data_IF_545263025323
#
_entry.id   IF_545263025323
#
_cell.length_a   1.000
_cell.length_b   1.000
_cell.length_c   1.000
_cell.angle_alpha   90.00
_cell.angle_beta   90.00
_cell.angle_gamma   90.00
#
_symmetry.space_group_name_H-M   'P 1'
#
loop_
_entity.id
_entity.type
_entity.pdbx_description
1 polymer ?
#
# COMPACT_ATOMS: atom_id res chain seq x y z
N UNK A 1 -15.74 20.83 -29.34
CA UNK A 1 -15.17 20.78 -28.21
C UNK A 1 -14.00 20.78 -27.50
N UNK A 2 -13.33 21.36 -27.47
CA UNK A 2 -11.70 21.21 -27.29
C UNK A 2 -11.70 20.43 -25.60
N UNK A 3 -12.01 19.84 -25.10
CA UNK A 3 -11.88 19.38 -23.91
C UNK A 3 -10.88 19.55 -23.09
N UNK A 4 -10.61 20.41 -22.43
CA UNK A 4 -9.54 20.71 -21.15
C UNK A 4 -8.86 19.08 -21.28
N UNK A 5 -7.53 19.43 -21.38
CA UNK A 5 -6.07 18.43 -21.30
C UNK A 5 -6.64 17.56 -19.68
N UNK A 6 -6.58 16.34 -19.50
CA UNK A 6 -6.81 15.83 -18.17
C UNK A 6 -4.93 16.56 -17.68
N UNK A 7 -5.16 16.47 -15.89
CA UNK A 7 -4.14 17.05 -15.15
C UNK A 7 -2.93 15.74 -15.44
N UNK A 8 -2.97 14.69 -16.20
CA UNK A 8 -1.80 13.88 -16.17
C UNK A 8 -1.98 12.95 -17.64
N UNK A 9 -2.71 14.23 -18.65
CA UNK A 9 -2.55 13.98 -20.17
C UNK A 9 -1.51 13.42 -20.42
N UNK A 10 -1.06 12.44 -21.47
CA UNK A 10 0.30 12.39 -21.88
C UNK A 10 1.64 11.70 -20.59
N UNK A 11 0.92 11.14 -19.72
CA UNK A 11 1.65 10.88 -18.40
C UNK A 11 1.55 9.08 -18.09
N UNK A 12 2.73 8.63 -18.04
CA UNK A 12 2.03 7.32 -17.86
C UNK A 12 2.72 7.08 -16.15
N UNK A 13 2.00 6.28 -15.69
CA UNK A 13 1.59 5.99 -14.60
C UNK A 13 1.20 4.67 -13.79
N UNK A 14 2.72 4.17 -13.21
CA UNK A 14 2.64 2.41 -12.61
C UNK A 14 1.82 2.60 -10.99
N UNK A 15 1.07 1.05 -11.35
CA UNK A 15 0.36 1.21 -9.86
C UNK A 15 0.79 -0.48 -9.32
N UNK A 16 1.53 -0.51 -8.50
CA UNK A 16 1.90 -2.21 -7.97
C UNK A 16 0.61 -2.34 -7.01
N UNK A 17 0.43 -3.75 -6.96
CA UNK A 17 -0.78 -4.42 -6.34
C UNK A 17 -2.59 -3.85 -6.65
N UNK A 18 -2.14 -3.33 -8.47
CA UNK A 18 -3.47 -2.64 -9.19
C UNK A 18 -4.62 -3.77 -9.40
N UNK A 19 -4.67 -4.89 -8.94
CA UNK A 19 -5.42 -5.83 -9.26
C UNK A 19 -6.86 -5.94 -8.17
N UNK A 20 -6.75 -5.22 -7.39
CA UNK A 20 -7.98 -4.99 -6.33
C UNK A 20 -8.24 -3.91 -5.45
N UNK A 21 -8.81 -3.35 -4.81
CA UNK A 21 -8.73 -2.30 -3.21
C UNK A 21 -8.17 -1.13 -3.59
N UNK A 22 -7.55 -0.40 -2.85
CA UNK A 22 -7.19 0.38 -2.85
C UNK A 22 -6.50 0.97 -4.60
N UNK A 23 -5.47 0.06 -4.82
CA UNK A 23 -4.66 -0.18 -6.23
C UNK A 23 -5.23 0.14 -7.13
N UNK A 24 -6.49 -0.66 -7.26
CA UNK A 24 -7.72 -0.32 -8.71
C UNK A 24 -7.96 0.93 -8.36
N UNK A 25 -8.58 1.33 -7.42
CA UNK A 25 -9.17 2.84 -7.07
C UNK A 25 -8.13 3.86 -7.34
N UNK A 26 -7.10 3.78 -7.26
CA UNK A 26 -5.57 4.92 -7.89
C UNK A 26 -5.70 4.55 -9.09
N UNK A 27 -5.64 3.21 -9.81
CA UNK A 27 -5.48 3.05 -10.77
C UNK A 27 -6.89 3.46 -11.99
N UNK A 28 -7.70 3.56 -11.31
CA UNK A 28 -9.48 4.28 -11.60
C UNK A 28 -9.01 5.85 -12.03
N UNK A 29 -8.28 6.61 -10.53
CA UNK A 29 -8.64 8.03 -10.91
C UNK A 29 -7.32 8.44 -10.92
N UNK A 30 -6.06 7.75 -11.50
CA UNK A 30 -5.17 7.76 -12.45
C UNK A 30 -5.81 8.19 -14.15
N UNK A 31 -6.40 6.68 -14.22
CA UNK A 31 -7.05 6.94 -15.70
C UNK A 31 -7.98 8.23 -15.76
N UNK A 32 -8.73 8.35 -14.88
CA UNK A 32 -9.91 9.65 -15.14
C UNK A 32 -9.39 11.10 -15.11
N UNK A 33 -8.16 11.21 -14.72
CA UNK A 33 -6.73 12.03 -15.01
C UNK A 33 -6.51 12.26 -16.45
N UNK A 34 -6.66 11.30 -17.24
CA UNK A 34 -5.68 11.14 -18.37
C UNK A 34 -4.35 10.48 -18.43
N UNK A 35 -4.22 9.66 -17.49
CA UNK A 35 -3.05 9.24 -17.32
C UNK A 35 -2.99 7.69 -18.26
N UNK A 36 -1.85 7.49 -18.78
CA UNK A 36 -1.74 5.89 -19.40
C UNK A 36 -1.43 4.71 -18.11
N UNK A 37 -2.21 4.36 -17.25
CA UNK A 37 -1.78 2.96 -16.44
C UNK A 37 -1.43 2.26 -16.64
N UNK A 38 -0.11 1.77 -16.00
CA UNK A 38 0.67 0.46 -16.03
C UNK A 38 -0.10 -0.73 -14.90
N UNK A 39 -0.42 -1.62 -14.93
CA UNK A 39 -1.13 -1.95 -14.03
C UNK A 39 -0.42 -3.31 -13.85
N UNK A 40 0.28 -3.54 -12.76
CA UNK A 40 1.12 -4.52 -11.43
C UNK A 40 0.66 -5.69 -10.94
N UNK A 41 0.53 -6.56 -11.29
CA UNK A 41 -0.07 -7.69 -9.95
C UNK A 41 0.11 -9.06 -10.07
N UNK A 42 0.22 -9.72 -9.47
CA UNK A 42 0.32 -10.95 -9.36
C UNK A 42 -0.85 -12.18 -10.29
N UNK A 43 -2.06 -11.58 -10.44
CA UNK A 43 -3.30 -12.33 -10.88
C UNK A 43 -3.48 -11.83 -12.38
N UNK A 44 -2.78 -12.01 -13.20
CA UNK A 44 -3.21 -11.62 -14.53
C UNK A 44 -4.80 -11.25 -15.01
N UNK A 45 -5.68 -12.50 -14.69
CA UNK A 45 -7.02 -11.78 -14.91
C UNK A 45 -7.80 -11.30 -14.04
N UNK A 46 -7.48 -11.26 -12.72
CA UNK A 46 -7.81 -9.98 -12.28
C UNK A 46 -7.54 -8.37 -12.46
N UNK A 47 -6.37 -8.15 -12.86
CA UNK A 47 -5.28 -7.14 -13.76
C UNK A 47 -6.27 -6.48 -14.75
N UNK A 48 -6.24 -7.60 -15.72
CA UNK A 48 -7.44 -7.71 -16.92
C UNK A 48 -8.79 -7.12 -16.62
N UNK A 49 -9.78 -7.27 -15.61
CA UNK A 49 -10.78 -7.01 -15.30
C UNK A 49 -10.62 -5.53 -15.03
N UNK A 50 -9.99 -5.30 -14.21
CA UNK A 50 -9.97 -3.94 -13.61
C UNK A 50 -9.07 -3.11 -14.81
N UNK A 51 -8.28 -3.46 -15.91
CA UNK A 51 -8.14 -2.63 -17.05
C UNK A 51 -9.36 -2.34 -17.81
N UNK A 52 -9.94 -3.51 -17.66
CA UNK A 52 -11.44 -2.91 -18.94
C UNK A 52 -12.48 -2.20 -18.62
N UNK A 53 -12.70 -1.98 -16.97
CA UNK A 53 -13.20 -0.64 -16.72
C UNK A 53 -12.26 0.66 -16.33
N UNK A 54 -11.13 0.46 -17.07
CA UNK A 54 -10.48 1.77 -17.09
C UNK A 54 -11.02 2.81 -18.17
N UNK A 55 -11.16 4.16 -18.28
CA UNK A 55 -11.76 5.11 -19.36
C UNK A 55 -10.21 5.57 -20.35
N UNK A 56 -9.39 5.42 -20.16
CA UNK A 56 -8.14 5.69 -20.65
C UNK A 56 -7.18 4.46 -21.06
N UNK A 57 -5.99 4.42 -21.24
CA UNK A 57 -5.00 3.51 -21.81
C UNK A 57 -4.47 3.07 -20.49
N UNK A 58 -4.67 1.40 -20.95
CA UNK A 58 -3.95 0.68 -19.53
C UNK A 58 -3.16 -0.27 -20.22
N UNK A 59 -2.16 -1.01 -19.68
CA UNK A 59 -1.77 -2.23 -19.84
C UNK A 59 -1.47 -3.23 -18.45
N UNK A 60 -1.65 -4.52 -18.11
CA UNK A 60 -1.15 -5.30 -17.39
C UNK A 60 -0.03 -6.06 -17.66
N UNK A 61 0.97 -5.64 -16.21
CA UNK A 61 1.98 -6.97 -16.23
C UNK A 61 1.78 -7.76 -15.24
N UNK A 62 1.79 -8.96 -15.31
CA UNK A 62 2.12 -9.99 -14.37
C UNK A 62 3.23 -10.30 -13.66
N UNK A 63 3.50 -9.75 -12.20
CA UNK A 63 4.59 -9.73 -11.71
C UNK A 63 4.30 -9.68 -10.00
N UNK A 64 5.31 -10.67 -9.54
CA UNK A 64 5.39 -10.24 -7.66
C UNK A 64 6.36 -9.06 -7.94
N UNK A 65 6.16 -8.34 -6.74
CA UNK A 65 6.79 -7.17 -6.77
C UNK A 65 8.25 -8.01 -5.47
N UNK A 66 8.48 -8.73 -5.23
CA UNK A 66 9.59 -9.14 -4.74
C UNK A 66 10.50 -10.18 -5.52
N UNK A 67 10.27 -10.00 -6.86
CA UNK A 67 10.81 -10.70 -8.03
C UNK A 67 11.93 -9.56 -8.62
N UNK A 68 12.66 -9.48 -8.45
CA UNK A 68 13.97 -8.15 -8.51
C UNK A 68 14.62 -7.95 -10.37
N UNK A 69 14.48 -9.76 -10.83
CA UNK A 69 14.81 -9.92 -12.12
C UNK A 69 13.18 -9.88 -13.16
N UNK A 70 12.39 -9.89 -12.67
CA UNK A 70 10.60 -9.42 -13.40
C UNK A 70 10.35 -8.70 -13.80
N UNK A 71 10.38 -7.75 -11.99
CA UNK A 71 10.21 -6.26 -11.39
C UNK A 71 10.87 -5.76 -13.06
N UNK A 72 12.33 -5.69 -12.96
CA UNK A 72 13.36 -5.33 -14.39
C UNK A 72 12.78 -5.53 -15.49
N UNK A 73 12.33 -6.51 -16.06
CA UNK A 73 12.15 -6.86 -16.96
C UNK A 73 10.67 -5.64 -17.17
N UNK A 74 9.88 -6.11 -16.43
CA UNK A 74 8.28 -5.22 -16.30
C UNK A 74 8.39 -3.69 -16.73
N UNK A 75 9.90 -2.99 -16.06
CA UNK A 75 9.93 -1.63 -15.68
C UNK A 75 10.34 -1.22 -17.25
N UNK A 76 11.34 -2.14 -18.29
CA UNK A 76 11.82 -2.05 -19.68
C UNK A 76 10.52 -2.26 -20.51
N UNK A 77 9.61 -3.35 -19.94
CA UNK A 77 8.52 -3.57 -20.63
C UNK A 77 7.54 -2.23 -21.00
N UNK A 78 7.29 -1.77 -19.75
CA UNK A 78 6.23 -0.41 -19.70
C UNK A 78 7.21 0.76 -20.39
N UNK A 79 8.28 0.96 -20.66
CA UNK A 79 9.18 1.67 -21.12
C UNK A 79 8.71 1.65 -23.13
N UNK A 80 9.18 0.21 -23.02
CA UNK A 80 8.87 0.39 -24.51
C UNK A 80 7.76 0.19 -25.11
N UNK A 81 6.19 0.02 -24.36
CA UNK A 81 4.91 -0.10 -24.92
C UNK A 81 4.41 1.20 -24.17
N UNK A 82 4.58 1.77 -23.60
CA UNK A 82 3.82 2.53 -23.02
C UNK A 82 4.99 4.21 -22.78
N UNK A 83 5.85 4.28 -22.93
CA UNK A 83 6.78 5.11 -22.74
C UNK A 83 7.09 5.33 -21.18
N UNK A 84 8.28 6.45 -21.05
CA UNK A 84 9.01 6.41 -19.30
C UNK A 84 7.76 6.82 -17.92
N UNK A 85 8.01 5.96 -16.97
CA UNK A 85 6.86 6.29 -15.81
C UNK A 85 7.38 7.60 -15.43
N UNK A 86 5.84 8.46 -15.38
CA UNK A 86 6.36 9.71 -14.74
C UNK A 86 5.55 9.30 -13.32
N UNK A 87 5.18 8.85 -12.71
CA UNK A 87 4.32 8.49 -11.70
C UNK A 87 4.56 7.02 -11.39
N UNK A 88 5.05 6.79 -10.17
CA UNK A 88 4.59 5.22 -9.54
C UNK A 88 4.48 5.42 -8.27
N UNK A 89 2.99 4.45 -8.32
CA UNK A 89 2.72 4.07 -7.30
C UNK A 89 3.17 3.08 -6.44
N UNK A 90 3.57 2.71 -4.83
CA UNK A 90 4.07 1.49 -4.38
C UNK A 90 2.91 1.15 -3.74
N UNK A 91 1.82 0.46 -3.90
CA UNK A 91 0.81 0.12 -3.44
C UNK A 91 1.19 -1.03 -2.77
N UNK A 92 1.14 -2.14 -3.64
CA UNK A 92 1.27 -4.04 -3.48
C UNK A 92 1.75 -3.80 -1.86
N UNK A 93 0.85 -4.61 -0.98
CA UNK A 93 1.18 -4.77 0.07
C UNK A 93 -0.10 -5.98 0.95
N UNK A 94 0.42 -6.85 1.96
CA UNK A 94 -0.25 -7.54 2.74
C UNK A 94 -0.42 -7.20 3.99
N UNK A 95 -1.38 -8.19 4.86
CA UNK A 95 -1.10 -7.79 6.34
C UNK A 95 -1.85 -9.51 7.11
N UNK A 96 -0.89 -9.32 8.29
CA UNK A 96 -1.27 -10.59 9.16
C UNK A 96 -1.92 -9.61 10.87
N UNK A 97 -2.79 -11.06 11.14
CA UNK A 97 -3.00 -10.65 12.75
C UNK A 97 -2.88 -11.55 13.14
N UNK A 98 -2.60 -11.39 14.58
CA UNK A 98 -2.57 -12.47 15.65
C UNK A 98 -1.20 -12.46 16.91
N UNK A 99 -1.23 -13.28 18.17
CA UNK A 99 -0.20 -13.24 18.80
C UNK A 99 1.15 -13.02 17.93
N UNK A 100 2.03 -12.68 18.46
CA UNK A 100 3.27 -12.89 17.94
C UNK A 100 4.13 -14.23 18.14
N UNK A 101 4.30 -14.84 19.35
CA UNK A 101 4.31 -15.85 19.98
C UNK A 101 3.92 -16.95 18.95
N UNK A 102 2.65 -17.08 17.98
CA UNK A 102 1.84 -17.82 17.60
C UNK A 102 1.89 -17.54 16.13
N UNK A 103 2.13 -16.54 15.41
CA UNK A 103 2.02 -16.62 14.57
C UNK A 103 3.00 -17.46 13.55
N UNK A 104 3.14 -17.46 12.14
CA UNK A 104 3.76 -17.94 11.07
C UNK A 104 5.10 -17.82 10.84
N UNK A 105 6.26 -18.16 11.33
CA UNK A 105 7.17 -17.52 10.79
C UNK A 105 7.78 -16.96 9.03
N UNK A 106 7.13 -17.95 8.44
CA UNK A 106 7.14 -17.50 7.85
C UNK A 106 6.18 -16.64 6.52
N UNK A 107 4.98 -16.37 7.13
CA UNK A 107 4.04 -15.13 6.63
C UNK A 107 4.06 -13.96 7.75
N UNK A 108 4.67 -13.99 8.63
CA UNK A 108 5.48 -13.00 9.00
C UNK A 108 6.86 -12.19 8.26
N UNK A 109 7.44 -13.27 7.96
CA UNK A 109 8.77 -12.69 6.66
C UNK A 109 8.01 -12.26 5.32
N UNK A 110 7.06 -13.02 5.12
CA UNK A 110 5.97 -12.48 3.46
C UNK A 110 5.81 -10.91 3.31
N UNK A 111 5.39 -10.89 4.61
CA UNK A 111 4.39 -9.43 5.05
C UNK A 111 5.74 -8.27 4.74
N UNK A 112 6.92 -8.47 5.08
CA UNK A 112 7.88 -7.98 5.32
C UNK A 112 8.54 -7.66 4.13
N UNK A 113 8.92 -8.74 3.36
CA UNK A 113 9.28 -9.07 1.93
C UNK A 113 8.03 -8.21 1.20
N UNK A 114 6.94 -8.22 0.73
CA UNK A 114 6.22 -7.61 -0.17
C UNK A 114 6.14 -6.05 0.34
N UNK A 115 5.36 -5.53 1.26
CA UNK A 115 5.71 -4.47 2.02
C UNK A 115 6.73 -3.36 2.19
N UNK A 116 7.77 -4.43 2.23
CA UNK A 116 9.32 -3.45 2.64
C UNK A 116 9.65 -3.33 0.87
N UNK A 117 10.57 -4.57 1.20
CA UNK A 117 11.61 -5.24 -0.02
C UNK A 117 10.57 -4.62 -1.23
N UNK A 118 9.09 -5.20 -1.84
CA UNK A 118 8.83 -5.62 -2.61
C UNK A 118 8.80 -3.87 -2.82
N UNK A 119 8.47 -2.82 -2.44
CA UNK A 119 8.75 -1.29 -2.27
C UNK A 119 10.29 -0.45 -3.14
N UNK A 120 11.02 -1.04 -2.10
CA UNK A 120 12.35 -0.81 -2.65
C UNK A 120 12.79 -1.54 -3.86
N UNK A 121 12.45 -3.12 -4.32
CA UNK A 121 12.70 -3.85 -5.74
C UNK A 121 11.49 -2.50 -6.35
N UNK A 122 10.33 -2.03 -6.51
CA UNK A 122 9.86 -1.49 -7.23
C UNK A 122 10.56 0.07 -7.44
N UNK A 123 10.88 0.51 -6.56
CA UNK A 123 11.40 2.25 -6.58
C UNK A 123 12.94 2.10 -7.20
N UNK A 124 13.64 0.96 -7.40
CA UNK A 124 14.81 0.42 -8.10
C UNK A 124 14.27 0.20 -9.55
N UNK A 125 13.68 -1.04 -9.89
CA UNK A 125 13.00 -0.96 -11.20
C UNK A 125 12.86 0.56 -11.86
N UNK A 126 11.60 1.30 -11.45
CA UNK A 126 10.73 2.79 -12.30
C UNK A 126 12.04 3.84 -11.84
N UNK A 127 13.20 4.01 -10.78
CA UNK A 127 13.23 5.06 -10.42
C UNK A 127 14.26 5.62 -11.76
N UNK A 128 14.80 4.97 -12.91
CA UNK A 128 15.38 5.54 -13.79
C UNK A 128 14.46 6.08 -14.70
N UNK A 129 13.56 5.80 -14.94
CA UNK A 129 11.91 6.32 -15.35
C UNK A 129 11.86 7.58 -15.04
N UNK A 130 11.59 7.94 -13.98
CA UNK A 130 11.74 8.82 -12.99
C UNK A 130 12.34 10.16 -13.27
N UNK A 131 13.49 9.51 -13.12
CA UNK A 131 14.52 10.25 -13.40
C UNK A 131 14.63 11.10 -14.75
N UNK A 132 14.36 10.52 -16.07
CA UNK A 132 13.88 10.46 -17.46
C UNK A 132 12.72 11.82 -17.14
N UNK A 133 12.24 11.51 -16.53
CA UNK A 133 10.88 12.56 -16.56
C UNK A 133 10.55 13.05 -15.71
N UNK A 134 11.39 13.35 -14.47
CA UNK A 134 11.75 14.06 -13.36
C UNK A 134 10.32 14.02 -12.48
N UNK A 135 9.80 12.59 -12.55
CA UNK A 135 8.85 11.94 -12.05
C UNK A 135 8.62 12.05 -10.73
N UNK A 136 7.66 10.74 -10.45
CA UNK A 136 7.31 11.15 -9.04
C UNK A 136 7.01 9.87 -8.28
N UNK A 137 7.15 9.56 -7.35
CA UNK A 137 7.20 8.48 -6.48
C UNK A 137 6.40 8.27 -5.52
N UNK A 138 5.45 7.25 -5.23
CA UNK A 138 4.58 7.43 -3.84
C UNK A 138 4.53 6.10 -3.20
N UNK A 139 5.04 6.38 -1.84
CA UNK A 139 4.90 5.16 -1.40
C UNK A 139 3.57 5.32 -0.52
N UNK A 140 3.09 4.00 -0.28
CA UNK A 140 2.04 3.98 0.41
C UNK A 140 1.95 3.21 1.86
N UNK A 141 2.46 4.18 2.89
CA UNK A 141 1.93 3.88 4.11
C UNK A 141 1.05 3.37 4.77
N UNK A 142 0.98 3.86 6.25
CA UNK A 142 -0.19 3.70 7.12
C UNK A 142 -0.15 4.17 8.01
N UNK A 143 -1.12 4.51 9.65
CA UNK A 143 -1.04 4.72 10.75
C UNK A 143 -0.37 4.17 11.51
N UNK A 144 -0.27 2.66 11.28
CA UNK A 144 0.74 1.83 11.95
C UNK A 144 1.85 1.23 11.34
N UNK A 145 2.28 3.20 10.66
CA UNK A 145 3.90 3.43 10.19
C UNK A 145 4.55 4.21 11.43
N UNK A 146 3.15 5.53 12.04
CA UNK A 146 3.25 6.31 12.99
C UNK A 146 3.17 5.85 14.67
N UNK A 147 2.21 4.55 14.94
CA UNK A 147 1.79 4.11 15.93
C UNK A 147 2.29 2.67 15.84
N UNK A 148 2.36 1.67 17.41
CA UNK A 148 2.35 0.40 17.46
C UNK A 148 0.39 -0.35 17.08
N UNK A 149 0.42 -1.03 16.47
CA UNK A 149 -0.66 -2.06 16.56
C UNK A 149 -0.26 -2.97 17.26
N UNK A 150 -0.81 -3.95 18.51
CA UNK A 150 -0.63 -5.13 19.02
C UNK A 150 -1.31 -6.07 18.14
N UNK A 151 -1.23 -7.08 18.13
CA UNK A 151 -1.57 -8.21 16.97
C UNK A 151 -0.91 -8.15 15.49
N UNK A 152 -0.21 -6.83 14.96
CA UNK A 152 0.30 -6.80 13.93
C UNK A 152 1.72 -6.06 13.05
N UNK A 153 2.80 -7.23 14.30
CA UNK A 153 3.49 -6.40 14.42
C UNK A 153 4.24 -6.54 13.14
N UNK A 154 4.35 -7.75 12.13
CA UNK A 154 4.98 -7.40 10.28
C UNK A 154 4.26 -6.33 9.91
N UNK A 155 3.02 -6.35 10.00
CA UNK A 155 2.21 -5.11 9.15
C UNK A 155 3.14 -3.53 9.73
N UNK A 156 3.26 -3.26 11.03
CA UNK A 156 3.85 -2.49 11.91
C UNK A 156 5.32 -1.99 11.30
N UNK A 157 5.83 -3.08 11.46
CA UNK A 157 7.58 -3.24 10.95
C UNK A 157 7.56 -2.72 9.64
N UNK A 158 6.57 -3.12 8.78
CA UNK A 158 7.04 -2.81 7.30
C UNK A 158 6.60 -1.71 7.07
N UNK A 159 5.51 -1.01 7.56
CA UNK A 159 4.95 -0.08 7.23
C UNK A 159 5.38 1.59 7.88
N UNK A 160 6.62 1.17 8.78
CA UNK A 160 7.50 2.10 9.67
C UNK A 160 8.86 1.79 8.95
N UNK A 161 9.08 0.97 8.04
CA UNK A 161 10.30 0.74 7.38
C UNK A 161 10.02 1.42 6.25
N UNK A 162 8.52 1.20 5.39
CA UNK A 162 8.63 2.34 3.94
C UNK A 162 8.24 3.49 3.97
N UNK A 163 8.01 4.02 5.44
CA UNK A 163 7.88 5.19 6.15
C UNK A 163 9.75 6.20 5.70
N UNK A 164 10.41 5.08 6.54
CA UNK A 164 11.58 5.56 6.94
C UNK A 164 12.66 5.71 5.28
N UNK A 165 12.46 4.56 4.53
CA UNK A 165 12.51 4.55 3.10
C UNK A 165 12.38 5.27 2.36
N UNK A 166 11.00 5.72 2.51
CA UNK A 166 10.54 6.89 1.60
C UNK A 166 11.07 8.27 1.54
N UNK A 167 11.74 8.88 3.49
CA UNK A 167 12.28 9.70 3.85
C UNK A 167 13.75 9.45 2.99
N UNK A 168 13.99 8.55 3.12
CA UNK A 168 15.42 8.40 2.38
C UNK A 168 16.06 9.03 1.33
N UNK A 169 14.61 8.01 0.64
CA UNK A 169 14.35 8.32 -1.34
C UNK A 169 14.64 10.01 -1.22
N UNK A 170 13.54 10.60 -0.86
CA UNK A 170 13.25 11.94 -0.98
C UNK A 170 14.61 12.93 -0.85
N UNK A 171 15.26 12.41 0.07
CA UNK A 171 16.28 13.14 0.53
C UNK A 171 17.83 12.89 -0.43
N UNK A 172 17.76 11.74 -0.52
CA UNK A 172 18.52 11.36 -2.21
C UNK A 172 18.49 11.73 -3.40
N UNK A 173 16.81 12.10 -3.67
CA UNK A 173 16.58 12.35 -5.10
C UNK A 173 16.11 13.39 -5.49
N UNK A 174 16.27 14.81 -4.17
CA UNK A 174 15.59 15.59 -3.80
C UNK A 174 16.62 16.53 -5.06
N UNK A 175 17.95 16.31 -5.53
CA UNK A 175 18.34 17.15 -6.24
C UNK A 175 18.68 16.76 -7.72
N UNK A 176 18.17 15.75 -7.61
CA UNK A 176 17.27 14.83 -9.53
C UNK A 176 16.34 15.76 -9.57
N UNK A 177 15.53 16.44 -9.08
CA UNK A 177 14.10 16.74 -9.20
C UNK A 177 13.11 15.29 -9.11
N UNK A 178 13.29 14.38 -8.71
CA UNK A 178 12.37 13.23 -8.83
C UNK A 178 12.11 13.57 -7.23
N UNK A 179 10.33 13.35 -7.60
CA UNK A 179 9.70 14.01 -6.18
C UNK A 179 9.05 12.97 -5.59
N UNK A 180 9.40 12.38 -4.05
CA UNK A 180 8.77 11.37 -3.57
C UNK A 180 7.98 11.80 -2.54
N UNK A 181 7.05 10.84 -1.99
CA UNK A 181 6.06 11.19 -1.20
C UNK A 181 5.47 10.51 -0.19
N UNK A 182 4.70 10.27 1.10
CA UNK A 182 4.28 9.27 1.51
C UNK A 182 2.83 9.22 1.90
N UNK A 183 1.89 8.70 1.40
CA UNK A 183 0.39 8.53 1.69
C UNK A 183 0.26 7.46 3.07
N UNK A 184 -0.33 8.37 3.92
CA UNK A 184 -0.88 7.97 5.50
C UNK A 184 -2.01 7.82 5.22
N UNK A 185 -2.07 6.33 5.48
CA UNK A 185 -4.21 5.62 5.21
C UNK A 185 -4.59 5.34 6.93
N UNK A 186 -5.33 5.40 6.81
CA UNK A 186 -5.90 5.17 8.09
C UNK A 186 -6.70 3.83 7.63
N UNK A 187 -7.83 3.32 8.16
CA UNK A 187 -9.09 2.01 7.52
C UNK A 187 -9.45 2.40 6.48
N UNK A 188 -9.13 1.60 5.35
CA UNK A 188 -9.58 2.14 4.03
C UNK A 188 -10.46 0.87 3.48
N UNK A 189 -11.39 0.70 2.74
CA UNK A 189 -12.52 0.15 2.69
C UNK A 189 -12.33 -1.35 1.82
N UNK A 190 -11.00 -2.15 1.84
CA UNK A 190 -10.92 -3.02 1.21
C UNK A 190 -11.22 -4.49 1.53
N UNK A 191 -10.71 -5.85 0.79
CA UNK A 191 -10.72 -6.94 0.98
C UNK A 191 -10.60 -7.59 2.58
N UNK A 192 -8.67 -6.80 2.08
CA UNK A 192 -7.79 -6.85 3.90
C UNK A 192 -8.61 -6.25 5.53
N UNK A 193 -9.62 -5.27 4.95
CA UNK A 193 -10.34 -5.11 5.98
C UNK A 193 -11.61 -5.56 6.13
N UNK A 194 -12.37 -5.68 5.48
CA UNK A 194 -13.20 -6.88 5.51
C UNK A 194 -12.57 -8.23 6.24
N UNK A 195 -11.83 -8.81 5.88
CA UNK A 195 -11.53 -10.14 5.92
C UNK A 195 -11.12 -9.93 7.98
N UNK A 196 -9.94 -8.76 7.83
CA UNK A 196 -9.53 -8.43 9.56
C UNK A 196 -10.75 -8.50 10.00
N UNK A 197 -12.15 -7.68 9.96
CA UNK A 197 -13.43 -7.23 10.51
C UNK A 197 -14.11 -8.91 11.11
N UNK A 198 -13.79 -9.88 10.20
CA UNK A 198 -14.00 -11.30 10.67
C UNK A 198 -13.43 -12.11 11.68
N UNK A 199 -12.14 -11.76 11.91
CA UNK A 199 -11.62 -12.24 13.13
C UNK A 199 -12.16 -11.14 14.83
N UNK A 200 -12.46 -12.13 15.44
CA UNK A 200 -13.37 -11.23 16.53
C UNK A 200 -12.33 -10.59 17.40
N UNK A 201 -10.89 -10.34 17.66
CA UNK A 201 -9.73 -10.08 18.17
C UNK A 201 -9.57 -8.68 17.51
N UNK A 202 -9.62 -8.88 16.17
CA UNK A 202 -9.07 -7.50 15.18
C UNK A 202 -10.22 -6.54 15.45
N UNK A 203 -11.33 -7.13 15.10
CA UNK A 203 -12.94 -6.39 15.42
C UNK A 203 -12.64 -5.55 17.08
N UNK A 204 -12.50 -6.64 17.34
CA UNK A 204 -12.44 -5.42 18.75
C UNK A 204 -11.42 -4.68 19.31
N UNK A 205 -10.23 -4.80 18.96
CA UNK A 205 -8.80 -4.18 19.36
C UNK A 205 -9.45 -2.61 18.10
N UNK A 206 -10.04 -2.59 17.13
CA UNK A 206 -10.50 -1.58 16.32
C UNK A 206 -11.53 -0.57 16.42
N UNK A 207 -12.61 -1.69 17.31
CA UNK A 207 -13.82 -0.64 18.19
C UNK A 207 -13.28 -0.29 19.52
N UNK A 208 -12.18 -0.34 20.24
CA UNK A 208 -11.24 0.49 21.14
C UNK A 208 -10.59 1.61 21.06
N UNK A 209 -10.51 1.63 19.61
CA UNK A 209 -9.70 2.57 18.83
C UNK A 209 -10.68 3.79 19.13
N UNK A 210 -9.91 5.26 19.66
CA UNK A 210 -10.83 6.75 19.75
C UNK A 210 -11.79 6.79 18.12
N UNK A 211 -12.65 7.09 18.46
CA UNK A 211 -14.02 7.65 17.33
C UNK A 211 -13.84 7.65 15.40
N UNK A 212 -13.11 8.56 15.78
CA UNK A 212 -12.12 9.04 14.56
C UNK A 212 -10.77 8.03 13.50
N UNK A 213 -10.06 7.36 14.94
CA UNK A 213 -9.49 6.23 14.36
C UNK A 213 -9.66 5.24 13.65
N UNK A 214 -10.91 4.82 13.99
CA UNK A 214 -11.76 3.07 13.68
C UNK A 214 -12.44 3.40 12.71
N UNK A 215 -12.77 4.34 11.88
CA UNK A 215 -14.36 4.82 10.87
C UNK A 215 -12.79 4.38 9.90
N UNK A 216 -13.47 3.54 8.96
CA UNK A 216 -13.16 3.02 7.64
C UNK A 216 -13.65 3.87 6.66
N UNK A 217 -12.85 4.38 5.44
CA UNK A 217 -13.02 5.08 4.58
C UNK A 217 -13.16 4.47 3.34
N UNK A 218 -14.20 4.68 2.18
CA UNK A 218 -14.02 4.24 0.53
C UNK A 218 -12.49 4.66 0.15
N UNK A 219 -12.27 3.22 -0.49
CA UNK A 219 -11.07 3.03 -1.71
C UNK A 219 -10.95 4.02 -2.67
N UNK A 220 -12.09 4.75 -3.11
CA UNK A 220 -12.17 5.68 -3.99
C UNK A 220 -12.50 7.04 -3.18
N UNK A 221 -12.43 7.00 -1.77
CA UNK A 221 -11.99 8.65 -1.03
C UNK A 221 -10.47 8.97 -1.03
N UNK A 222 -9.93 7.69 -0.62
CA UNK A 222 -8.59 7.76 -0.55
C UNK A 222 -7.53 7.83 -1.82
N UNK A 223 -8.48 7.03 -3.00
CA UNK A 223 -7.41 6.98 -4.18
C UNK A 223 -7.23 8.89 -4.61
N UNK A 224 -8.84 9.13 -4.54
CA UNK A 224 -8.56 10.51 -5.05
C UNK A 224 -7.85 11.49 -4.17
N UNK A 225 -7.33 11.30 -3.01
CA UNK A 225 -5.70 12.16 -1.92
C UNK A 225 -5.29 11.57 -2.49
N UNK A 226 -4.89 10.51 -2.59
CA UNK A 226 -3.59 9.78 -3.19
C UNK A 226 -3.17 10.87 -4.04
N UNK A 227 -4.11 10.57 -5.82
CA UNK A 227 -3.88 10.76 -6.96
C UNK A 227 -3.76 12.30 -7.18
N UNK A 228 -4.13 13.58 -5.54
CA UNK A 228 -4.26 14.50 -5.95
C UNK A 228 -3.05 14.90 -5.06
N UNK A 229 -2.23 14.06 -4.13
CA UNK A 229 -0.77 13.92 -4.28
C UNK A 229 0.34 13.34 -5.53
N UNK A 230 0.15 12.60 -5.83
CA UNK A 230 1.12 12.42 -7.35
C UNK A 230 0.39 13.95 -8.27
N UNK A 231 -0.55 14.53 -8.68
CA UNK A 231 -0.30 15.50 -9.20
C UNK A 231 0.29 16.90 -9.03
N UNK A 232 -0.09 17.08 -7.34
CA UNK A 232 0.79 18.52 -6.96
C UNK A 232 2.34 17.76 -6.16
N UNK A 233 2.81 16.32 -6.69
CA UNK A 233 4.01 15.80 -6.07
C UNK A 233 4.01 16.26 -4.32
N UNK A 234 3.16 16.00 -3.56
CA UNK A 234 3.47 16.57 -2.30
C UNK A 234 3.96 15.40 -1.62
N UNK A 235 5.02 16.02 -0.67
CA UNK A 235 6.05 15.17 0.29
C UNK A 235 5.14 14.39 0.83
N UNK A 236 3.71 14.79 1.47
CA UNK A 236 3.44 13.60 2.42
C UNK A 236 1.87 14.17 2.30
N UNK A 237 1.13 12.93 2.48
CA UNK A 237 -0.32 12.96 1.92
C UNK A 237 -1.23 12.09 3.08
N UNK A 238 -2.40 12.32 4.23
CA UNK A 238 -2.52 12.15 5.21
C UNK A 238 -4.03 12.15 4.69
N UNK A 239 -4.92 10.54 5.16
CA UNK A 239 -6.15 9.82 4.69
C UNK A 239 -6.78 9.60 6.40
N UNK A 240 -7.38 10.15 6.73
CA UNK A 240 -7.82 11.37 6.74
C UNK A 240 -6.74 12.66 7.59
N UNK A 241 -7.58 14.07 7.32
CA UNK A 241 -6.28 15.27 7.41
C UNK A 241 -5.58 15.11 8.82
N UNK A 242 -6.32 14.24 9.99
CA UNK A 242 -6.24 14.73 11.07
C UNK A 242 -4.93 13.50 11.37
N UNK A 243 -4.60 12.59 10.68
CA UNK A 243 -3.42 11.42 11.01
C UNK A 243 -2.00 12.68 10.93
N UNK A 244 -2.09 13.50 10.31
CA UNK A 244 -1.17 14.27 10.57
C UNK A 244 -0.79 14.94 12.07
N UNK A 245 -1.58 15.01 12.88
CA UNK A 245 -1.47 15.36 14.10
C UNK A 245 -0.77 14.31 14.98
N UNK A 246 -0.92 13.08 14.33
CA UNK A 246 -0.25 11.93 15.28
C UNK A 246 1.06 12.22 14.94
N UNK A 247 1.73 12.56 13.77
CA UNK A 247 3.15 12.92 13.68
C UNK A 247 3.67 13.58 14.80
N UNK A 248 3.16 14.55 15.18
CA UNK A 248 3.39 15.61 15.98
C UNK A 248 3.68 14.54 17.82
N UNK A 249 2.46 13.78 18.28
CA UNK A 249 2.68 13.07 19.43
C UNK A 249 3.36 11.69 18.57
N UNK A 250 3.72 11.41 17.87
CA UNK A 250 4.37 9.75 17.51
C UNK A 250 5.29 9.40 18.88
N UNK A 251 6.34 10.01 19.35
CA UNK A 251 6.87 9.58 20.40
C UNK A 251 6.47 9.11 21.82
N UNK A 252 4.79 9.65 21.88
CA UNK A 252 4.30 9.25 23.26
C UNK A 252 3.02 8.09 22.52
N UNK A 253 2.90 7.38 21.59
CA UNK A 253 1.96 6.95 20.75
C UNK A 253 2.56 5.38 21.76
N UNK A 254 4.05 4.92 21.70
CA UNK A 254 3.98 3.41 21.98
C UNK A 254 3.69 3.34 23.44
N UNK A 255 4.00 3.98 24.37
CA UNK A 255 3.66 4.04 25.52
C UNK A 255 2.57 4.27 25.78
N UNK A 256 0.87 5.29 25.48
CA UNK A 256 -0.13 5.09 25.08
C UNK A 256 -0.54 3.52 25.23
N UNK A 257 -0.18 2.94 23.73
CA UNK A 257 -0.65 2.19 22.97
C UNK A 257 -0.45 0.79 24.33
N UNK A 258 0.30 0.88 24.97
CA UNK A 258 1.22 -0.13 26.32
C UNK A 258 0.55 -0.12 27.30
N UNK A 259 0.18 0.89 27.95
CA UNK A 259 -1.19 1.18 28.67
C UNK A 259 -1.95 0.76 28.45
N UNK A 260 -2.47 0.92 27.32
CA UNK A 260 -4.17 0.67 26.55
C UNK A 260 -4.57 -1.15 26.94
N UNK A 261 -2.98 -1.60 26.28
CA UNK A 261 -2.93 -3.40 26.11
C UNK A 261 -3.07 -3.93 26.97
N UNK A 262 -2.28 -3.39 27.93
CA UNK A 262 -2.13 -4.17 29.44
C UNK A 262 -3.59 -4.14 30.21
N UNK A 263 -4.39 -3.03 29.52
CA UNK A 263 -5.85 -3.36 30.02
C UNK A 263 -7.02 -3.53 29.56
N UNK A 264 -6.56 -3.91 28.20
CA UNK A 264 -7.78 -4.58 27.35
C UNK A 264 -7.10 -5.62 26.90
N UNK A 265 -6.62 -6.23 26.56
CA UNK A 265 -5.46 -7.46 26.07
C UNK A 265 -6.36 -8.84 26.88
N UNK A 266 -6.11 -8.68 28.14
CA UNK A 266 -6.38 -9.58 29.54
C UNK A 266 -7.84 -9.86 29.12
N UNK A 267 -8.99 -8.73 29.11
CA UNK A 267 -10.35 -8.51 28.80
C UNK A 267 -10.77 -9.51 27.60
N UNK A 268 -10.05 -9.45 26.85
CA UNK A 268 -10.18 -9.73 24.84
C UNK A 268 -10.08 -11.08 24.88
N UNK A 269 -8.26 -11.39 25.51
CA UNK A 269 -8.40 -13.16 25.60
C UNK A 269 -9.31 -13.96 26.68
N UNK A 270 -10.08 -13.77 27.52
CA UNK A 270 -11.45 -14.27 28.02
C UNK A 270 -12.11 -14.43 27.47
N UNK A 271 -12.77 -13.12 26.26
CA UNK A 271 -13.37 -13.52 25.42
C UNK A 271 -13.56 -14.46 24.53
N UNK A 272 -12.14 -14.55 23.47
CA UNK A 272 -12.31 -15.28 22.70
C UNK A 272 -10.56 -15.47 22.16
N UNK A 273 -9.55 -16.36 22.28
CA UNK A 273 -8.83 -17.22 22.26
C UNK A 273 -8.02 -16.12 20.80
N UNK A 274 -6.63 -15.75 21.17
CA UNK A 274 -6.00 -15.27 20.26
C UNK A 274 -5.90 -15.86 19.10
N UNK A 275 -6.03 -16.14 18.06
CA UNK A 275 -5.27 -17.12 16.92
C UNK A 275 -5.25 -16.16 15.89
N UNK A 276 -3.89 -16.93 14.90
CA UNK A 276 -3.36 -15.94 13.78
C UNK A 276 -4.33 -16.05 12.72
N UNK A 277 -4.44 -14.79 12.02
CA UNK A 277 -4.83 -14.39 10.80
C UNK A 277 -4.38 -15.14 9.81
N UNK A 278 -3.39 -15.72 9.56
CA UNK A 278 -2.78 -16.39 8.39
C UNK A 278 -3.21 -14.73 7.52
N UNK A 279 -2.69 -14.59 6.48
CA UNK A 279 -2.50 -13.92 5.65
C UNK A 279 -3.64 -13.01 5.19
N UNK A 280 -4.02 -11.61 5.43
CA UNK A 280 -5.37 -11.36 5.08
C UNK A 280 -6.02 -10.49 3.89
N UNK A 281 -7.59 -10.64 3.51
CA UNK A 281 -7.61 -10.48 2.13
C UNK A 281 -7.55 -11.38 1.09
N UNK A 282 -8.55 -10.75 -0.11
CA UNK A 282 -8.12 -11.98 -1.24
C UNK A 282 -6.67 -12.06 -1.79
N UNK A 283 -5.81 -11.12 -1.90
CA UNK A 283 -4.72 -10.89 -2.36
C UNK A 283 -3.57 -11.75 -1.40
N UNK A 284 -4.23 -11.88 -0.06
CA UNK A 284 -3.37 -12.85 0.65
C UNK A 284 -3.49 -13.88 0.59
N UNK A 285 -4.78 -14.60 0.68
CA UNK A 285 -5.10 -15.88 0.29
C UNK A 285 -4.70 -16.28 -1.40
N UNK A 286 -4.35 -15.68 -1.97
CA UNK A 286 -3.54 -15.79 -3.55
C UNK A 286 -2.13 -16.37 -3.30
N UNK A 287 -1.57 -15.17 -2.39
CA UNK A 287 -0.14 -15.45 -1.88
C UNK A 287 0.00 -17.07 -1.25
N UNK A 288 -0.68 -17.02 -0.41
CA UNK A 288 -0.33 -18.06 0.71
C UNK A 288 -0.73 -19.40 -0.43
N UNK A 289 -1.66 -19.68 -1.46
CA UNK A 289 -1.80 -20.51 -2.15
C UNK A 289 -0.94 -20.84 -3.62
N UNK A 290 -0.38 -19.28 -3.96
CA UNK A 290 0.98 -19.62 -4.77
C UNK A 290 2.01 -20.05 -4.39
N UNK A 291 2.25 -19.58 -2.77
CA UNK A 291 3.35 -20.18 -2.72
C UNK A 291 3.62 -22.01 -2.25
N UNK A 292 1.88 -22.60 -1.78
CA UNK A 292 2.30 -24.27 -1.49
C UNK A 292 1.95 -24.71 -2.80
N UNK A 293 2.06 -23.97 -4.10
CA UNK A 293 1.75 -24.60 -5.53
C UNK A 293 3.20 -24.81 -5.76
N UNK A 294 4.39 -23.74 -5.16
CA UNK A 294 5.63 -23.78 -5.73
C UNK A 294 6.58 -24.48 -4.60
N UNK A 295 6.05 -25.46 -3.38
CA UNK A 295 6.63 -26.08 -2.73
C UNK A 295 6.20 -27.67 -2.67
N UNK A 296 5.83 -27.54 -3.69
CA UNK A 296 5.16 -29.20 -3.82
C UNK A 296 5.49 -29.87 -5.25
#
# INVERSE_FOLDING_TARGET
>A
MTGTAGPLEGRVAVVTGAARGLGAAIARELSDRGATVALIGREESTLAEVRDTLPGPARCWEADVTDDARMAEVADEVREQLGHASAVVANAGLAEGGPFAESDPATWRRVIEVNLVGSAITARAFVPHLRTTRGYYLQIASLASIGAAPMMSAYCASKAGVESFGHALRAEFAHEHVGVGIGYLNWTDTDMIRDADQHPVLRELRAHMPRPARKVYPAETVARHMVRAVERRRASVYVPAWLRATQLVRAAMPPVVTALSKHELPKLERKAAFEPTGLLGAGGRADAEGRRGADG
#
